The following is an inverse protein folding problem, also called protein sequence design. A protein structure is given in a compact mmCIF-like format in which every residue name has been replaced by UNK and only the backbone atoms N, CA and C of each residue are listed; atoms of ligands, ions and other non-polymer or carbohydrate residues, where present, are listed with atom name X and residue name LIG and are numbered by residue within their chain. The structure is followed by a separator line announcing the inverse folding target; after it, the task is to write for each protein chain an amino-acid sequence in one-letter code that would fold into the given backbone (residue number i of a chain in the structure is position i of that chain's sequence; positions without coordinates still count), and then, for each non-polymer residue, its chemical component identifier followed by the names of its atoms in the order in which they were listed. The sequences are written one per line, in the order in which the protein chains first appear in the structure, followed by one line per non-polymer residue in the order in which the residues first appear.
data_IF_140730185870
#
_entry.id   IF_140730185870
#
_cell.length_a   1.000
_cell.length_b   1.000
_cell.length_c   1.000
_cell.angle_alpha   90.00
_cell.angle_beta   90.00
_cell.angle_gamma   90.00
#
_symmetry.space_group_name_H-M   'P 1'
#
loop_
_entity.id
_entity.type
_entity.pdbx_description
1 polymer ?
#
# COMPACT_ATOMS: atom_id res chain seq x y z
N UNK A 1 67.03 -2.37 19.50
CA UNK A 1 65.71 -3.00 18.97
C UNK A 1 66.69 -3.37 17.73
N UNK A 2 66.28 -5.21 17.54
CA UNK A 2 66.83 -5.44 16.18
C UNK A 2 65.72 -5.33 14.85
N UNK A 3 66.12 -4.76 14.26
CA UNK A 3 65.42 -4.46 12.94
C UNK A 3 63.73 -5.29 12.02
N UNK A 4 64.55 -6.58 12.62
CA UNK A 4 63.26 -7.56 12.77
C UNK A 4 62.10 -7.56 13.56
N UNK A 5 61.71 -6.96 14.69
CA UNK A 5 61.20 -6.43 15.60
C UNK A 5 60.44 -5.18 14.81
N UNK A 6 61.19 -4.32 14.48
CA UNK A 6 60.41 -3.11 13.54
C UNK A 6 59.88 -3.54 12.67
N UNK A 7 60.27 -4.88 11.69
CA UNK A 7 59.55 -4.99 10.52
C UNK A 7 58.27 -5.86 10.80
N UNK A 8 58.79 -6.70 11.74
CA UNK A 8 57.21 -7.53 12.52
C UNK A 8 56.31 -6.51 13.01
N UNK A 9 56.28 -5.44 13.84
CA UNK A 9 55.63 -4.60 14.18
C UNK A 9 54.72 -3.56 12.97
N UNK A 10 55.54 -2.98 11.88
CA UNK A 10 54.86 -2.53 11.16
C UNK A 10 54.09 -3.34 10.27
N UNK A 11 54.31 -4.69 9.98
CA UNK A 11 53.76 -5.83 9.27
C UNK A 11 52.24 -6.22 10.13
N UNK A 12 52.17 -6.16 11.60
CA UNK A 12 51.27 -6.19 12.49
C UNK A 12 50.81 -5.15 11.96
N UNK A 13 50.73 -3.66 12.23
CA UNK A 13 49.68 -2.53 11.95
C UNK A 13 49.67 -2.39 10.93
N UNK A 14 49.78 -2.91 9.78
CA UNK A 14 49.52 -2.94 8.23
C UNK A 14 47.79 -4.09 8.38
N UNK A 15 48.45 -5.26 9.06
CA UNK A 15 47.07 -5.94 8.88
C UNK A 15 45.97 -6.20 9.67
N UNK A 16 46.89 -5.19 11.14
CA UNK A 16 44.96 -4.72 11.65
C UNK A 16 44.48 -3.71 11.19
N UNK A 17 44.56 -2.55 10.97
CA UNK A 17 44.61 -1.71 9.69
C UNK A 17 43.69 -2.31 8.93
N UNK A 18 44.29 -3.08 7.90
CA UNK A 18 43.38 -4.00 6.70
C UNK A 18 42.39 -4.74 6.97
N UNK A 19 42.60 -5.40 8.25
CA UNK A 19 41.58 -6.21 8.71
C UNK A 19 40.07 -5.05 9.36
N UNK A 20 40.34 -3.83 9.95
CA UNK A 20 39.72 -2.81 10.49
C UNK A 20 38.76 -2.66 9.55
N UNK A 21 39.72 -1.95 8.55
CA UNK A 21 38.89 -1.23 7.21
C UNK A 21 38.14 -2.72 6.58
N UNK A 22 38.96 -3.60 6.57
CA UNK A 22 37.71 -4.79 5.68
C UNK A 22 36.42 -5.28 6.55
N UNK A 23 36.36 -4.83 8.08
CA UNK A 23 35.25 -4.93 8.91
C UNK A 23 34.39 -4.09 8.87
N UNK A 24 35.10 -2.78 8.57
CA UNK A 24 34.21 -1.65 8.64
C UNK A 24 33.58 -1.01 7.28
N UNK A 25 34.04 -1.96 5.88
CA UNK A 25 33.60 -1.82 4.49
C UNK A 25 32.26 -3.23 4.64
N UNK A 26 32.50 -4.33 5.43
CA UNK A 26 31.91 -4.79 5.36
C UNK A 26 29.95 -4.64 6.09
N UNK A 27 30.86 -3.84 7.42
CA UNK A 27 29.27 -3.15 8.21
C UNK A 27 28.79 -2.15 7.26
N UNK A 28 29.53 -1.43 6.75
CA UNK A 28 28.68 -0.07 5.62
C UNK A 28 27.93 -1.06 4.66
N UNK A 29 28.74 -1.76 3.79
CA UNK A 29 27.83 -3.05 2.96
C UNK A 29 26.57 -3.68 3.43
N UNK A 30 26.57 -4.13 4.71
CA UNK A 30 25.83 -4.94 5.20
C UNK A 30 24.37 -3.59 5.18
N UNK A 31 24.81 -2.51 6.51
CA UNK A 31 24.24 -1.36 6.50
C UNK A 31 22.81 -0.66 5.64
N UNK A 32 23.90 -0.62 4.36
CA UNK A 32 23.35 -0.42 3.05
C UNK A 32 22.67 -1.26 2.82
N UNK A 33 22.68 -2.55 2.20
CA UNK A 33 21.69 -4.19 1.74
C UNK A 33 21.00 -3.91 2.79
N UNK A 34 20.64 -3.63 4.14
CA UNK A 34 19.59 -3.97 5.47
C UNK A 34 18.85 -2.69 4.87
N UNK A 35 19.21 -1.45 4.52
CA UNK A 35 18.86 -0.13 4.55
C UNK A 35 17.69 -0.38 3.47
N UNK A 36 18.35 -0.94 2.11
CA UNK A 36 17.69 -1.00 0.96
C UNK A 36 16.69 -2.01 0.88
N UNK A 37 16.97 -3.12 1.54
CA UNK A 37 15.99 -4.08 1.87
C UNK A 37 14.44 -3.75 2.35
N UNK A 38 14.73 -2.89 3.21
CA UNK A 38 13.77 -1.70 4.14
C UNK A 38 12.82 -1.06 3.26
N UNK A 39 13.13 -0.35 2.59
CA UNK A 39 13.03 0.34 1.58
C UNK A 39 11.89 -0.49 0.35
N UNK A 40 12.84 -1.80 0.18
CA UNK A 40 12.01 -2.29 -1.03
C UNK A 40 10.87 -3.28 -0.13
N UNK A 41 10.56 -3.35 1.14
CA UNK A 41 9.83 -3.73 1.60
C UNK A 41 8.45 -3.23 1.71
N UNK A 42 8.76 -1.86 2.08
CA UNK A 42 7.93 -0.97 2.02
C UNK A 42 6.82 -0.28 0.78
N UNK A 43 8.26 -0.24 0.35
CA UNK A 43 7.44 0.00 -1.36
C UNK A 43 6.56 -0.97 -2.23
N UNK A 44 6.85 -2.46 -2.12
CA UNK A 44 6.33 -3.67 -2.20
C UNK A 44 4.83 -3.83 -1.45
N UNK A 45 4.74 -3.55 -0.21
CA UNK A 45 3.15 -3.15 0.50
C UNK A 45 2.54 -2.25 0.05
N UNK A 46 3.26 -1.01 -0.43
CA UNK A 46 2.19 -0.20 -1.25
C UNK A 46 1.88 -0.14 -2.65
N UNK A 47 2.73 -1.12 -3.09
CA UNK A 47 2.82 -1.39 -4.81
C UNK A 47 1.16 -2.14 -4.41
N UNK A 48 1.57 -3.56 -3.23
CA UNK A 48 0.43 -4.23 -3.37
C UNK A 48 -1.16 -4.12 -2.68
N UNK A 49 -0.85 -3.02 -1.60
CA UNK A 49 -2.06 -1.77 -1.63
C UNK A 49 -2.55 -1.32 -2.45
N UNK A 50 -2.05 -0.74 -3.52
CA UNK A 50 -2.35 0.20 -4.60
C UNK A 50 -3.33 -1.23 -5.84
N UNK A 51 -2.38 -2.20 -6.10
CA UNK A 51 -3.38 -3.26 -6.83
C UNK A 51 -4.20 -3.77 -6.73
N UNK A 52 -4.09 -4.20 -5.10
CA UNK A 52 -5.68 -4.92 -4.61
C UNK A 52 -6.29 -3.98 -4.67
N UNK A 53 -6.33 -2.23 -3.96
CA UNK A 53 -7.32 -1.69 -4.27
C UNK A 53 -7.78 -1.41 -5.73
N UNK A 54 -7.10 -1.26 -6.22
CA UNK A 54 -7.43 -1.30 -7.44
C UNK A 54 -8.20 -2.71 -8.28
N UNK A 55 -7.97 -3.42 -7.87
CA UNK A 55 -8.45 -4.81 -8.21
C UNK A 55 -10.12 -4.71 -7.70
N UNK A 56 -9.98 -4.80 -6.44
CA UNK A 56 -10.81 -4.11 -5.66
C UNK A 56 -12.21 -3.72 -6.10
N UNK A 57 -11.41 -2.37 -6.56
CA UNK A 57 -12.42 -1.30 -7.52
C UNK A 57 -13.07 -1.48 -8.56
N UNK A 58 -12.20 -2.65 -9.79
CA UNK A 58 -12.80 -3.25 -10.91
C UNK A 58 -13.84 -4.88 -10.49
N UNK A 59 -13.54 -5.29 -9.51
CA UNK A 59 -14.22 -6.26 -9.31
C UNK A 59 -15.06 -6.87 -9.72
N UNK A 60 -16.61 -5.75 -9.52
CA UNK A 60 -18.04 -5.76 -10.14
C UNK A 60 -18.30 -5.72 -11.17
N UNK A 61 -16.81 -5.18 -11.71
CA UNK A 61 -17.33 -4.57 -13.72
C UNK A 61 -17.45 -5.57 -14.41
N UNK A 62 -18.32 -5.43 -15.29
CA UNK A 62 -18.38 -6.89 -16.74
C UNK A 62 -18.29 -6.09 -17.74
N UNK A 63 -17.77 -4.43 -17.74
CA UNK A 63 -17.18 -4.24 -19.22
C UNK A 63 -15.81 -4.77 -19.97
N UNK A 64 -15.81 -4.85 -20.61
CA UNK A 64 -14.20 -5.53 -21.71
C UNK A 64 -13.11 -5.12 -21.41
N UNK A 65 -13.23 -3.66 -21.03
CA UNK A 65 -12.04 -2.47 -20.65
C UNK A 65 -11.51 -2.98 -19.06
N UNK A 66 -12.69 -2.78 -18.33
CA UNK A 66 -12.21 -3.22 -16.89
C UNK A 66 -12.14 -4.98 -16.62
N UNK A 67 -12.26 -5.55 -17.74
CA UNK A 67 -11.60 -7.41 -17.41
C UNK A 67 -10.57 -7.44 -17.72
N UNK A 68 -10.34 -6.44 -19.01
CA UNK A 68 -8.75 -6.89 -19.20
C UNK A 68 -7.75 -5.86 -17.97
N UNK A 69 -8.24 -4.84 -17.19
CA UNK A 69 -7.26 -4.19 -16.11
C UNK A 69 -7.60 -4.77 -15.19
N UNK A 70 -8.35 -5.39 -14.71
CA UNK A 70 -8.43 -6.19 -14.07
C UNK A 70 -7.85 -7.52 -13.79
N UNK A 71 -8.03 -8.06 -14.71
CA UNK A 71 -6.58 -9.31 -15.35
C UNK A 71 -5.64 -8.85 -15.14
N UNK A 72 -4.78 -7.87 -15.69
CA UNK A 72 -3.75 -7.22 -15.74
C UNK A 72 -3.37 -7.10 -14.52
N UNK A 73 -3.88 -6.39 -13.64
CA UNK A 73 -3.73 -6.23 -12.47
C UNK A 73 -3.90 -7.49 -11.13
N UNK A 74 -4.46 -8.65 -12.04
CA UNK A 74 -4.07 -10.03 -10.93
C UNK A 74 -2.97 -10.43 -11.47
N UNK A 75 -2.45 -10.42 -12.71
CA UNK A 75 -1.16 -10.65 -12.87
C UNK A 75 0.24 -10.14 -12.14
N UNK A 76 -0.04 -8.54 -12.39
CA UNK A 76 1.10 -8.01 -10.84
C UNK A 76 0.90 -7.98 -9.84
N UNK A 77 -0.38 -9.13 -9.18
CA UNK A 77 -0.54 -8.95 -8.22
C UNK A 77 0.10 -10.49 -8.08
N UNK A 78 0.21 -11.49 -9.12
CA UNK A 78 0.84 -12.53 -8.46
C UNK A 78 2.52 -12.60 -8.26
N UNK A 79 3.12 -11.16 -9.18
CA UNK A 79 4.65 -11.39 -9.52
C UNK A 79 4.79 -10.76 -7.84
N UNK A 80 3.96 -9.80 -7.50
CA UNK A 80 4.17 -9.03 -6.15
C UNK A 80 4.39 -10.37 -5.20
N UNK A 81 3.41 -11.46 -5.11
CA UNK A 81 3.06 -12.22 -4.38
C UNK A 81 4.14 -12.94 -4.33
N UNK A 82 4.84 -13.92 -5.45
CA UNK A 82 5.56 -14.63 -5.34
C UNK A 82 7.14 -13.98 -5.02
N UNK A 83 7.55 -12.91 -4.99
CA UNK A 83 8.55 -12.09 -4.28
C UNK A 83 8.57 -11.51 -3.02
N UNK A 84 6.96 -12.15 -2.42
CA UNK A 84 6.94 -11.68 -0.88
C UNK A 84 7.87 -12.22 -0.07
N UNK A 85 8.56 -11.10 0.48
CA UNK A 85 9.71 -11.77 1.68
C UNK A 85 9.08 -12.26 2.56
N UNK A 86 7.77 -12.91 3.37
CA UNK A 86 7.24 -12.73 4.30
C UNK A 86 8.21 -13.43 5.38
N UNK A 87 8.42 -15.00 4.76
CA UNK A 87 9.22 -15.77 5.91
C UNK A 87 10.70 -15.27 6.41
N UNK A 88 11.44 -14.53 5.34
CA UNK A 88 12.42 -14.03 5.95
C UNK A 88 12.74 -12.67 6.12
N UNK A 89 11.47 -11.94 6.43
CA UNK A 89 11.29 -11.30 7.42
C UNK A 89 9.71 -11.52 8.58
N UNK A 90 9.75 -12.81 8.54
CA UNK A 90 8.64 -12.98 9.73
C UNK A 90 7.27 -12.49 9.97
N UNK A 91 6.73 -12.36 8.46
CA UNK A 91 5.96 -11.63 8.39
C UNK A 91 4.16 -12.21 8.12
N UNK A 92 3.26 -11.97 8.20
CA UNK A 92 2.23 -12.90 7.91
C UNK A 92 2.11 -13.72 6.78
N UNK A 93 1.48 -14.69 6.29
CA UNK A 93 1.56 -15.34 4.83
C UNK A 93 0.17 -14.48 4.21
N UNK A 94 -0.13 -13.76 3.77
CA UNK A 94 -1.02 -12.82 3.08
C UNK A 94 -1.60 -13.08 1.90
N UNK A 95 -0.84 -14.14 0.83
CA UNK A 95 -0.88 -14.95 0.16
C UNK A 95 -1.65 -15.79 -0.44
N UNK A 96 -2.00 -16.47 1.08
CA UNK A 96 -2.64 -17.41 1.24
C UNK A 96 -4.34 -17.22 0.71
N UNK A 97 -4.49 -16.10 0.83
CA UNK A 97 -6.34 -15.81 0.59
C UNK A 97 -6.23 -15.19 -0.86
N UNK A 98 -4.96 -14.77 -1.69
CA UNK A 98 -5.47 -14.10 -2.86
C UNK A 98 -5.84 -15.89 -3.85
N UNK A 99 -5.77 -16.86 -4.08
CA UNK A 99 -5.81 -17.45 -5.44
C UNK A 99 -7.43 -17.62 -5.29
N UNK A 100 -8.16 -17.65 -3.91
CA UNK A 100 -9.08 -17.67 -4.10
C UNK A 100 -10.07 -15.94 -4.68
N UNK A 101 -9.54 -14.99 -3.99
CA UNK A 101 -9.52 -13.94 -4.11
C UNK A 101 -9.84 -13.64 -5.97
N UNK A 102 -8.98 -14.35 -6.48
CA UNK A 102 -8.52 -13.83 -8.04
C UNK A 102 -9.57 -14.82 -8.82
N UNK A 103 -10.03 -15.61 -8.09
CA UNK A 103 -11.12 -16.35 -9.14
C UNK A 103 -12.62 -15.98 -8.39
N UNK A 104 -12.48 -14.88 -7.79
CA UNK A 104 -13.95 -14.60 -7.29
C UNK A 104 -13.87 -12.45 -6.79
N UNK A 105 -13.16 -12.01 -7.98
CA UNK A 105 -12.94 -10.52 -7.97
C UNK A 105 -14.07 -9.75 -7.32
N UNK A 106 -15.29 -10.50 -7.56
CA UNK A 106 -16.31 -9.42 -7.31
C UNK A 106 -16.68 -9.85 -5.65
N UNK A 107 -15.96 -10.34 -5.01
CA UNK A 107 -16.32 -10.45 -3.20
C UNK A 107 -14.98 -9.65 -2.61
N UNK A 108 -16.33 -8.52 -2.10
CA UNK A 108 -15.88 -6.95 -1.98
C UNK A 108 -15.16 -7.59 -0.40
N UNK A 109 -15.79 -8.35 0.30
CA UNK A 109 -15.67 -8.09 1.58
C UNK A 109 -14.15 -9.21 2.05
N UNK A 110 -14.31 -10.06 0.99
CA UNK A 110 -12.74 -10.67 1.37
C UNK A 110 -11.46 -9.97 0.46
N UNK A 111 -12.09 -8.83 -0.07
CA UNK A 111 -10.84 -7.81 -0.36
C UNK A 111 -10.42 -6.77 0.44
N UNK A 112 -11.55 -6.91 1.37
CA UNK A 112 -11.58 -5.51 2.40
C UNK A 112 -10.55 -6.35 3.82
N UNK A 113 -10.74 -7.63 3.97
CA UNK A 113 -10.24 -8.03 4.56
C UNK A 113 -8.98 -8.45 4.69
N UNK A 114 -8.49 -8.96 3.34
CA UNK A 114 -7.17 -9.20 3.02
C UNK A 114 -6.27 -7.72 2.65
N UNK A 115 -6.53 -6.43 2.53
CA UNK A 115 -6.22 -5.42 2.58
C UNK A 115 -6.39 -5.23 3.94
N UNK A 116 -7.20 -5.36 4.64
CA UNK A 116 -6.51 -4.84 6.25
C UNK A 116 -5.55 -5.83 7.33
N UNK A 117 -5.67 -7.16 6.61
CA UNK A 117 -4.54 -7.85 6.85
C UNK A 117 -2.61 -7.04 6.14
N UNK A 118 -2.82 -6.33 5.32
CA UNK A 118 -1.72 -5.85 4.79
C UNK A 118 -1.56 -4.60 5.11
N UNK A 119 -2.63 -3.93 5.76
CA UNK A 119 -2.22 -2.71 6.56
C UNK A 119 -1.79 -2.65 8.31
N UNK A 120 -2.12 -4.09 8.56
CA UNK A 120 -1.58 -4.62 10.31
C UNK A 120 -0.15 -4.91 9.81
N UNK A 121 0.02 -5.23 8.72
CA UNK A 121 1.62 -5.79 7.93
C UNK A 121 2.53 -4.15 8.26
N UNK A 122 1.85 -3.00 7.49
CA UNK A 122 2.39 -1.99 7.26
C UNK A 122 2.97 -1.42 8.71
N UNK A 123 1.80 -1.52 9.25
CA UNK A 123 1.85 -0.60 10.81
C UNK A 123 3.33 -1.27 11.66
N UNK A 124 2.82 -2.63 11.52
CA UNK A 124 4.14 -3.72 12.16
C UNK A 124 5.41 -3.17 11.85
N UNK A 125 5.81 -3.05 10.25
CA UNK A 125 6.75 -2.57 9.65
C UNK A 125 7.09 -1.48 10.11
N UNK A 126 5.96 -0.13 10.17
CA UNK A 126 6.49 0.67 10.96
C UNK A 126 7.16 0.87 12.02
N UNK A 127 6.85 0.49 13.10
CA UNK A 127 7.24 -0.15 14.43
C UNK A 127 8.08 -0.30 14.36
N UNK A 128 8.86 -1.61 13.59
CA UNK A 128 10.23 -2.11 13.24
C UNK A 128 11.34 -1.05 12.57
N UNK A 129 10.61 -0.06 11.90
CA UNK A 129 12.15 0.19 11.03
C UNK A 129 11.92 1.90 12.08
N UNK A 130 10.96 2.14 12.46
CA UNK A 130 11.19 2.99 13.49
C UNK A 130 12.30 3.30 14.30
N UNK A 131 12.13 1.66 15.09
CA UNK A 131 13.25 1.22 16.11
C UNK A 131 14.65 0.75 15.79
N UNK A 132 15.24 0.98 14.71
CA UNK A 132 15.78 0.26 13.42
C UNK A 132 16.35 1.97 13.32
N UNK A 133 16.25 3.33 13.73
CA UNK A 133 16.38 4.35 13.34
C UNK A 133 15.89 4.85 11.79
N UNK A 134 15.12 4.71 11.78
CA UNK A 134 14.23 4.94 9.86
C UNK A 134 13.28 6.13 10.49
N UNK A 135 13.47 7.44 10.62
CA UNK A 135 12.40 8.20 11.44
C UNK A 135 11.34 8.88 10.33
N UNK A 136 11.60 8.53 9.48
CA UNK A 136 11.12 9.15 8.12
C UNK A 136 9.62 7.64 7.94
N UNK A 137 10.26 6.92 8.28
CA UNK A 137 8.67 5.86 8.39
C UNK A 137 7.69 6.19 8.90
N UNK A 138 7.81 6.88 9.72
CA UNK A 138 6.66 7.02 11.27
C UNK A 138 5.53 7.98 10.35
N UNK A 139 4.20 7.36 10.72
CA UNK A 139 2.46 8.12 10.33
C UNK A 139 2.04 7.19 9.11
N UNK A 140 3.02 6.40 8.03
CA UNK A 140 3.06 5.54 7.21
C UNK A 140 1.80 4.65 7.54
N UNK A 141 1.45 3.97 8.35
CA UNK A 141 0.28 2.96 8.81
C UNK A 141 -0.77 3.83 8.66
N UNK A 142 -0.88 5.17 9.25
CA UNK A 142 -1.76 6.08 9.27
C UNK A 142 -2.27 6.84 7.96
N UNK A 143 -1.25 7.03 7.29
CA UNK A 143 -1.06 7.86 5.69
C UNK A 143 -1.74 6.22 4.90
N UNK A 144 -1.30 5.38 5.14
CA UNK A 144 -2.38 4.41 4.49
C UNK A 144 -3.24 3.53 4.55
N UNK A 145 -3.54 3.88 6.12
CA UNK A 145 -5.65 3.96 6.30
C UNK A 145 -6.68 4.83 5.90
N UNK A 146 -5.98 6.24 5.69
CA UNK A 146 -6.42 7.26 4.84
C UNK A 146 -6.90 7.08 3.71
N UNK A 147 -5.38 6.34 2.57
CA UNK A 147 -5.74 6.37 1.18
C UNK A 147 -6.99 5.35 1.36
N UNK A 148 -6.74 4.40 2.28
CA UNK A 148 -7.51 2.75 2.30
C UNK A 148 -9.04 3.52 2.21
N UNK A 149 -9.67 4.56 2.75
CA UNK A 149 -10.80 5.13 3.53
C UNK A 149 -11.53 5.82 1.73
N UNK A 150 -10.19 6.38 0.85
CA UNK A 150 -10.92 6.95 -0.29
C UNK A 150 -10.60 5.66 -1.11
N UNK A 151 -9.89 4.68 -1.20
CA UNK A 151 -10.28 3.12 -2.00
C UNK A 151 -11.17 2.58 -1.50
N UNK A 152 -11.96 2.47 -0.61
CA UNK A 152 -12.92 1.76 -0.06
C UNK A 152 -14.19 2.47 -0.39
N UNK A 153 -14.35 3.95 -0.40
CA UNK A 153 -15.02 4.37 -0.67
C UNK A 153 -15.26 4.33 -2.37
N UNK A 154 -14.59 4.58 -3.09
CA UNK A 154 -14.32 4.35 -4.82
C UNK A 154 -15.12 2.85 -4.95
N UNK A 155 -14.61 1.87 -4.06
CA UNK A 155 -15.58 0.45 -4.19
C UNK A 155 -16.70 0.53 -4.10
N UNK A 156 -16.87 1.40 -3.10
CA UNK A 156 -18.54 0.97 -2.34
C UNK A 156 -19.58 1.85 -3.43
N UNK A 157 -19.05 2.84 -3.88
CA UNK A 157 -19.54 3.84 -4.80
C UNK A 157 -19.96 3.06 -6.07
N UNK A 158 -18.50 2.57 -6.60
CA UNK A 158 -18.55 1.61 -8.23
C UNK A 158 -19.73 0.30 -7.69
N UNK A 159 -19.55 0.08 -6.74
CA UNK A 159 -21.31 -1.08 -6.21
C UNK A 159 -22.44 -0.53 -6.16
N UNK A 160 -21.98 0.27 -5.57
CA UNK A 160 -23.82 1.51 -5.28
C UNK A 160 -24.40 1.76 -7.18
N UNK A 161 -23.29 1.92 -7.68
CA UNK A 161 -23.65 2.95 -8.84
C UNK A 161 -24.41 1.54 -9.98
N UNK A 162 -24.28 0.34 -9.45
CA UNK A 162 -24.68 -1.14 -10.60
C UNK A 162 -26.34 -1.13 -10.26
N UNK A 163 -26.74 -0.39 -9.10
CA UNK A 163 -28.44 -0.64 -8.73
C UNK A 163 -28.92 0.99 -9.24
N UNK A 164 -30.43 0.91 -9.59
CA UNK A 164 -31.23 2.03 -10.08
C UNK A 164 -31.34 2.59 -9.09
N UNK A 165 -31.33 2.43 -7.49
CA UNK A 165 -30.96 3.40 -6.44
C UNK A 165 -30.32 2.88 -5.35
N UNK A 166 -29.60 3.83 -4.33
CA UNK A 166 -28.33 3.56 -3.90
C UNK A 166 -29.25 2.19 -2.47
N UNK A 167 -28.85 1.00 -1.91
CA UNK A 167 -29.44 0.36 -0.77
C UNK A 167 -29.37 1.05 0.42
N UNK A 168 -29.97 0.55 0.82
CA UNK A 168 -30.34 1.27 2.33
C UNK A 168 -28.25 0.75 3.35
N UNK A 169 -28.14 -0.70 2.87
CA UNK A 169 -27.07 -0.57 3.91
C UNK A 169 -25.88 -0.15 3.24
N UNK A 170 -25.29 -0.22 1.99
CA UNK A 170 -24.17 0.77 1.32
C UNK A 170 -24.46 2.55 1.62
N UNK A 171 -25.70 2.96 1.22
CA UNK A 171 -25.94 4.19 1.46
C UNK A 171 -25.32 4.69 2.88
N UNK A 172 -25.64 3.83 4.03
CA UNK A 172 -24.97 4.22 5.55
C UNK A 172 -23.75 3.70 5.37
N UNK A 173 -22.84 2.79 4.78
CA UNK A 173 -21.88 2.94 4.96
C UNK A 173 -20.89 4.17 3.90
N UNK A 174 -21.66 4.02 2.87
CA UNK A 174 -21.03 5.07 1.98
C UNK A 174 -20.92 6.72 2.93
N UNK A 175 -22.07 6.96 3.73
CA UNK A 175 -22.34 8.43 4.32
C UNK A 175 -21.47 8.28 5.49
N UNK A 176 -21.04 7.05 6.43
CA UNK A 176 -19.73 7.07 7.78
C UNK A 176 -18.51 7.21 6.65
N UNK A 177 -18.49 6.97 5.49
CA UNK A 177 -16.99 7.23 5.14
C UNK A 177 -17.02 8.54 4.65
N UNK A 178 -17.69 9.17 3.77
CA UNK A 178 -17.86 10.32 3.60
C UNK A 178 -17.84 11.10 4.56
N UNK A 179 -18.36 11.29 5.65
CA UNK A 179 -17.94 11.78 7.07
C UNK A 179 -16.41 11.72 7.67
N UNK A 180 -16.13 10.64 7.60
CA UNK A 180 -15.09 9.85 8.38
C UNK A 180 -14.03 10.58 7.67
N UNK A 181 -13.91 11.07 6.27
CA UNK A 181 -13.02 11.19 5.62
C UNK A 181 -13.19 13.03 5.31
N UNK A 182 -14.17 13.35 5.77
CA UNK A 182 -14.28 14.98 5.88
C UNK A 182 -13.78 15.76 7.48
N UNK A 183 -14.04 14.75 8.05
CA UNK A 183 -13.70 15.13 9.55
C UNK A 183 -11.82 14.59 9.73
N UNK A 184 -11.32 13.91 8.60
CA UNK A 184 -9.66 14.11 8.92
C UNK A 184 -8.93 15.25 7.52
N UNK A 185 -9.70 15.37 6.45
CA UNK A 185 -9.49 16.79 5.59
C UNK A 185 -10.18 17.29 5.16
N UNK A 186 -9.72 18.78 4.88
CA UNK A 186 -10.69 19.65 4.93
C UNK A 186 -10.29 20.40 3.18
N UNK A 187 -10.01 19.66 2.62
CA UNK A 187 -9.62 19.54 1.43
C UNK A 187 -10.60 20.13 0.29
N UNK A 188 -11.04 21.16 -0.22
CA UNK A 188 -11.74 21.56 -1.60
C UNK A 188 -12.03 20.77 -2.25
N UNK A 189 -11.10 19.87 -2.93
CA UNK A 189 -10.97 19.00 -4.11
C UNK A 189 -11.82 17.88 -3.59
N UNK A 190 -11.50 17.20 -2.58
CA UNK A 190 -12.47 15.92 -1.66
C UNK A 190 -13.87 16.60 -1.28
N UNK A 191 -14.01 18.05 -0.55
CA UNK A 191 -15.31 18.21 -0.55
C UNK A 191 -16.40 18.36 -1.42
N UNK A 192 -15.65 18.86 -2.82
CA UNK A 192 -16.68 18.82 -4.11
C UNK A 192 -16.97 17.48 -4.55
N UNK A 193 -15.62 16.50 -4.31
CA UNK A 193 -16.07 15.09 -4.86
C UNK A 193 -17.22 14.17 -3.97
N UNK A 194 -17.25 14.65 -2.43
CA UNK A 194 -18.07 14.21 -1.92
C UNK A 194 -19.71 14.65 -2.06
N UNK A 195 -19.60 16.07 -2.19
CA UNK A 195 -20.78 16.67 -2.95
C UNK A 195 -21.61 15.71 -3.70
N UNK A 196 -20.42 15.60 -5.22
CA UNK A 196 -21.14 14.65 -6.13
C UNK A 196 -22.01 13.50 -5.48
N UNK A 197 -21.09 13.13 -4.73
CA UNK A 197 -21.31 11.23 -4.24
C UNK A 197 -22.97 11.25 -3.84
N UNK A 198 -22.49 12.14 -3.08
CA UNK A 198 -24.01 12.88 -2.40
C UNK A 198 -25.49 13.06 -3.40
N UNK A 199 -25.20 13.81 -3.82
CA UNK A 199 -26.39 14.31 -4.62
C UNK A 199 -26.96 13.31 -6.20
N UNK A 200 -25.40 12.47 -6.67
CA UNK A 200 -25.48 11.91 -8.10
C UNK A 200 -26.01 10.26 -7.52
N UNK A 201 -25.41 9.76 -6.72
CA UNK A 201 -25.43 8.05 -6.28
C UNK A 201 -26.19 8.07 -4.97
N UNK A 202 -25.19 8.63 -3.50
CA UNK A 202 -25.70 8.40 -2.22
C UNK A 202 -27.44 8.85 -1.56
N UNK A 203 -27.94 9.66 -2.11
CA UNK A 203 -28.93 10.59 -1.74
C UNK A 203 -30.23 10.10 -2.94
N UNK A 204 -29.44 10.16 -4.06
CA UNK A 204 -30.54 10.77 -4.94
C UNK A 204 -31.77 9.73 -5.62
N UNK A 205 -32.83 9.68 -5.74
CA UNK A 205 -34.06 9.08 -6.06
C UNK A 205 -33.51 7.92 -7.52
N UNK A 206 -32.68 8.32 -7.85
CA UNK A 206 -32.28 7.62 -9.50
C UNK A 206 -30.62 7.43 -9.38
N UNK A 207 -29.89 6.95 -9.63
CA UNK A 207 -28.49 7.02 -9.56
C UNK A 207 -28.16 7.40 -11.18
N UNK A 208 -27.15 8.06 -10.83
CA UNK A 208 -26.72 9.37 -12.32
C UNK A 208 -24.94 9.02 -12.15
N UNK A 209 -24.66 8.20 -11.58
CA UNK A 209 -23.21 8.15 -11.93
C UNK A 209 -23.07 6.61 -12.30
N UNK A 210 -22.38 6.54 -13.30
CA UNK A 210 -22.08 5.00 -13.84
C UNK A 210 -20.78 4.56 -13.19
N UNK A 211 -20.95 3.10 -13.04
CA UNK A 211 -19.92 2.72 -12.17
C UNK A 211 -18.48 3.07 -12.90
N UNK A 212 -17.99 3.19 -13.67
CA UNK A 212 -17.00 3.36 -14.62
C UNK A 212 -16.62 5.13 -14.23
N UNK A 213 -17.87 5.47 -13.93
CA UNK A 213 -17.15 7.08 -13.68
C UNK A 213 -17.05 7.37 -12.33
N UNK A 214 -17.58 6.60 -11.37
CA UNK A 214 -17.38 6.43 -10.28
C UNK A 214 -15.76 5.95 -9.78
N UNK A 215 -15.56 5.20 -10.62
CA UNK A 215 -13.95 4.56 -10.80
C UNK A 215 -13.03 6.09 -10.86
N UNK A 216 -13.22 6.04 -11.82
CA UNK A 216 -12.66 7.63 -12.53
C UNK A 216 -12.66 9.18 -11.61
N UNK A 217 -13.63 8.91 -11.21
CA UNK A 217 -13.87 10.40 -10.11
C UNK A 217 -12.96 10.38 -8.74
N UNK A 218 -12.77 9.07 -8.44
CA UNK A 218 -11.77 8.58 -6.97
C UNK A 218 -10.50 8.74 -7.45
N UNK A 219 -10.02 8.25 -8.24
CA UNK A 219 -8.82 7.84 -8.80
C UNK A 219 -7.66 8.62 -8.89
N UNK A 220 -7.89 9.66 -9.26
CA UNK A 220 -6.57 10.91 -9.36
C UNK A 220 -6.89 11.32 -7.78
N UNK A 221 -7.64 11.21 -6.62
CA UNK A 221 -7.38 11.38 -5.48
C UNK A 221 -6.40 10.58 -4.83
N UNK A 222 -6.88 9.24 -5.08
CA UNK A 222 -6.35 8.18 -4.56
C UNK A 222 -4.64 7.91 -5.09
N UNK A 223 -4.43 8.28 -6.15
CA UNK A 223 -3.03 8.69 -7.07
C UNK A 223 -2.21 8.93 -6.22
N UNK A 224 -3.14 10.41 -6.00
CA UNK A 224 -2.19 11.65 -5.60
C UNK A 224 -1.67 11.12 -4.26
N UNK A 225 -2.46 11.07 -3.56
CA UNK A 225 -2.19 10.26 -2.19
C UNK A 225 -0.96 9.78 -1.75
N UNK A 226 -1.36 8.25 -2.93
CA UNK A 226 -0.52 7.11 -2.59
C UNK A 226 1.03 7.96 -2.97
N UNK A 227 1.20 8.81 -4.10
CA UNK A 227 2.23 9.50 -4.41
C UNK A 227 3.08 10.14 -3.51
N UNK A 228 2.17 10.78 -2.45
CA UNK A 228 2.48 12.06 -1.41
C UNK A 228 3.20 10.71 -0.44
N UNK A 229 2.69 9.74 -0.24
CA UNK A 229 3.06 8.57 0.91
C UNK A 229 4.48 8.21 -0.18
N UNK A 230 4.49 8.33 -0.86
CA UNK A 230 6.11 7.63 -1.66
C UNK A 230 6.91 8.41 -1.50
N UNK A 231 6.32 9.92 -1.68
CA UNK A 231 7.68 11.00 -1.61
C UNK A 231 8.24 11.41 -0.27
N UNK A 232 7.47 10.97 0.62
CA UNK A 232 7.82 11.27 2.14
C UNK A 232 8.46 10.09 2.63
N UNK A 233 9.16 8.89 1.73
CA UNK A 233 10.09 7.57 2.08
C UNK A 233 10.97 7.90 1.66
N UNK A 234 11.07 8.75 0.37
CA UNK A 234 12.64 9.05 -0.08
C UNK A 234 13.24 10.30 0.57
#
# INVERSE_FOLDING_TARGET
MSDTALILLTLLVVLLALGYWLTHRAENRQLKADTQADTEIVQRCLDLLQALQKHRGLGAQLDAASIAQRNALAQQLDELWLNWPGARMQLPPLQQHWPQLRRNPADFDAHCRLIETLLVVIEQLEDRLYRQHHPRIRGLGEACRSLEDLARLRGLAVRAANYERCPPGLQMQLRFLCKRLLDQEQDAHLLALIERLQGDLIESAQIRLAPAECFALLTPLIEQRLQGIRLSLD
#
